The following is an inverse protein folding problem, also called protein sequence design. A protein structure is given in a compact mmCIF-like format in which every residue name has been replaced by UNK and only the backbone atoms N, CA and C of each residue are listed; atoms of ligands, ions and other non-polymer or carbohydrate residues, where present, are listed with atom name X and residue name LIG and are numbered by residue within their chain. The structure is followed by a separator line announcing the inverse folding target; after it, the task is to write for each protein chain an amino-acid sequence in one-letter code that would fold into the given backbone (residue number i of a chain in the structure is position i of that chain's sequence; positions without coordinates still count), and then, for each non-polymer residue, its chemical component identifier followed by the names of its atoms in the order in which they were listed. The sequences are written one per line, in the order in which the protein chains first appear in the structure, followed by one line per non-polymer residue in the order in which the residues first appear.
data_IF_700970814361
#
_entry.id   IF_700970814361
#
_cell.length_a   1.000
_cell.length_b   1.000
_cell.length_c   1.000
_cell.angle_alpha   90.00
_cell.angle_beta   90.00
_cell.angle_gamma   90.00
#
_symmetry.space_group_name_H-M   'P 1'
#
loop_
_entity.id
_entity.type
_entity.pdbx_description
1 polymer ?
#
# COMPACT_ATOMS: atom_id res chain seq x y z
N UNK A 1 21.57 5.91 -5.27
CA UNK A 1 20.77 6.53 -5.91
C UNK A 1 20.31 6.34 -7.50
N UNK A 2 18.91 6.74 -7.54
CA UNK A 2 18.31 6.01 -8.74
C UNK A 2 17.74 7.40 -9.83
N UNK A 3 18.71 8.52 -9.81
CA UNK A 3 18.27 9.78 -11.14
C UNK A 3 18.47 9.37 -12.58
N UNK A 4 19.15 7.94 -12.55
CA UNK A 4 19.51 7.22 -14.20
C UNK A 4 18.26 6.61 -14.24
N UNK A 5 17.24 6.41 -13.40
CA UNK A 5 15.82 6.00 -13.69
C UNK A 5 14.68 7.26 -13.94
N UNK A 6 14.74 8.07 -12.65
CA UNK A 6 13.67 9.17 -12.28
C UNK A 6 14.67 10.20 -12.47
N UNK A 7 13.68 11.86 -13.15
CA UNK A 7 13.92 12.88 -12.84
C UNK A 7 13.35 13.57 -11.83
N UNK A 8 12.28 12.95 -10.83
CA UNK A 8 11.58 13.60 -9.45
C UNK A 8 12.71 14.24 -9.01
N UNK A 9 12.38 15.67 -8.13
CA UNK A 9 13.04 15.97 -7.50
C UNK A 9 12.85 15.29 -6.00
N UNK A 10 11.84 14.91 -5.55
CA UNK A 10 11.98 13.90 -4.75
C UNK A 10 13.49 12.64 -4.15
N UNK A 11 14.34 12.23 -5.50
CA UNK A 11 15.15 11.26 -5.88
C UNK A 11 16.51 12.34 -6.06
N UNK A 12 16.28 13.66 -6.35
CA UNK A 12 17.41 14.63 -7.20
C UNK A 12 19.20 14.22 -6.50
N UNK A 13 18.73 14.26 -5.15
CA UNK A 13 20.34 13.98 -4.49
C UNK A 13 20.04 13.15 -3.48
N UNK A 14 21.22 12.65 -3.06
CA UNK A 14 21.06 11.23 -1.78
C UNK A 14 21.28 12.38 -0.64
N UNK A 15 20.84 11.49 0.38
CA UNK A 15 20.52 12.96 1.83
C UNK A 15 19.44 14.07 1.17
N UNK A 16 18.98 14.41 0.79
CA UNK A 16 17.84 15.27 0.23
C UNK A 16 16.83 14.39 1.43
N UNK A 17 16.37 15.47 1.77
CA UNK A 17 14.68 15.37 3.39
C UNK A 17 13.14 15.77 2.15
N UNK A 18 12.41 15.12 2.66
CA UNK A 18 11.46 15.42 1.73
C UNK A 18 10.61 15.46 2.49
N UNK A 19 9.42 16.56 3.09
CA UNK A 19 8.27 16.25 4.45
C UNK A 19 7.70 15.43 3.83
N UNK A 20 6.92 14.58 4.51
CA UNK A 20 5.80 13.37 4.53
C UNK A 20 4.25 13.52 5.30
N UNK A 21 3.58 13.30 4.65
CA UNK A 21 2.94 12.70 5.94
C UNK A 21 1.74 11.40 5.13
N UNK A 22 1.48 10.28 6.41
CA UNK A 22 0.78 8.81 5.71
C UNK A 22 -0.50 8.51 6.61
N UNK A 23 -1.19 7.87 6.11
CA UNK A 23 -1.94 7.49 6.95
C UNK A 23 -1.98 5.46 6.53
N UNK A 24 -2.36 4.94 7.79
CA UNK A 24 -2.79 3.68 7.83
C UNK A 24 -4.06 3.41 8.15
N UNK A 25 -4.64 2.48 7.51
CA UNK A 25 -6.06 2.08 7.74
C UNK A 25 -6.38 0.41 7.48
N UNK A 26 -7.42 0.06 7.93
CA UNK A 26 -8.40 -1.13 7.30
C UNK A 26 -8.98 -0.97 6.31
N UNK A 27 -9.70 -1.55 5.57
CA UNK A 27 -10.57 -1.53 3.85
C UNK A 27 -12.40 -1.56 4.24
N UNK A 28 -12.61 -2.64 5.15
CA UNK A 28 -13.69 -3.27 5.45
C UNK A 28 -14.63 -2.36 5.63
N UNK A 29 -14.40 -2.27 7.29
CA UNK A 29 -14.75 -1.97 8.41
C UNK A 29 -14.78 0.10 8.51
N UNK A 30 -15.67 0.04 9.15
CA UNK A 30 -16.20 1.48 9.05
C UNK A 30 -15.56 1.89 10.36
N UNK A 31 -15.28 3.25 10.92
CA UNK A 31 -15.02 4.18 11.08
C UNK A 31 -15.00 3.70 12.87
N UNK A 32 -15.68 2.95 13.63
CA UNK A 32 -15.65 2.16 14.53
C UNK A 32 -15.38 1.25 15.12
N UNK A 33 -14.66 0.40 13.78
CA UNK A 33 -14.40 -1.05 13.65
C UNK A 33 -13.03 -1.39 14.22
N UNK A 34 -12.95 -2.68 14.61
CA UNK A 34 -11.63 -2.76 15.72
C UNK A 34 -10.36 -2.81 14.22
N UNK A 35 -9.02 -2.41 14.48
CA UNK A 35 -7.50 -2.11 14.12
C UNK A 35 -7.17 -3.77 13.82
N UNK A 36 -7.57 -4.26 14.60
CA UNK A 36 -6.85 -5.95 14.49
C UNK A 36 -7.60 -6.63 13.37
N UNK A 37 -8.63 -6.50 12.88
CA UNK A 37 -9.64 -7.28 12.03
C UNK A 37 -8.68 -7.84 10.96
N UNK A 38 -9.11 -8.98 10.70
CA UNK A 38 -8.28 -9.69 8.82
C UNK A 38 -8.79 -8.85 7.65
N UNK A 39 -7.82 -7.72 6.70
CA UNK A 39 -7.95 -7.00 5.92
C UNK A 39 -6.41 -6.64 5.65
N UNK A 40 -6.52 -6.15 4.18
CA UNK A 40 -5.41 -5.56 3.74
C UNK A 40 -5.29 -4.27 4.49
N UNK A 41 -4.10 -3.41 4.67
CA UNK A 41 -3.71 -2.25 5.19
C UNK A 41 -3.37 -0.95 4.66
N UNK A 42 -3.95 -0.05 4.41
CA UNK A 42 -3.97 0.71 3.36
C UNK A 42 -2.82 1.33 4.15
N UNK A 43 -1.95 2.02 3.19
CA UNK A 43 0.00 2.54 3.14
C UNK A 43 -0.43 3.52 2.97
N UNK A 44 -0.95 4.88 2.44
CA UNK A 44 -1.35 5.74 1.75
C UNK A 44 0.26 6.77 2.08
N UNK A 45 0.67 7.60 1.32
CA UNK A 45 2.15 8.49 1.55
C UNK A 45 2.10 9.67 0.69
N UNK A 46 1.62 10.99 1.18
CA UNK A 46 2.33 11.99 0.78
C UNK A 46 3.49 12.60 0.39
N UNK A 47 4.02 13.15 -0.35
CA UNK A 47 5.32 13.60 -0.09
C UNK A 47 4.92 15.41 -0.84
N UNK A 48 5.46 15.79 0.11
CA UNK A 48 5.55 17.75 -0.19
C UNK A 48 6.48 17.51 -0.96
N UNK A 49 6.62 17.58 -2.04
CA UNK A 49 7.77 17.65 -2.80
C UNK A 49 7.63 19.57 -3.78
N UNK A 50 8.94 19.77 -3.78
CA UNK A 50 9.37 21.30 -4.31
C UNK A 50 8.46 21.60 -5.29
N UNK A 51 7.96 20.48 -6.30
CA UNK A 51 6.83 20.70 -7.73
C UNK A 51 5.08 20.09 -7.21
N UNK A 52 4.84 20.51 -6.32
CA UNK A 52 3.38 19.92 -5.63
C UNK A 52 3.81 18.37 -4.86
N UNK A 53 2.59 17.76 -4.88
CA UNK A 53 1.95 16.99 -3.81
C UNK A 53 2.63 15.42 -4.66
N UNK A 54 2.99 14.27 -4.42
CA UNK A 54 2.99 13.31 -5.09
C UNK A 54 2.22 12.02 -4.04
N UNK A 55 1.26 11.57 -4.17
CA UNK A 55 0.84 10.94 -3.90
C UNK A 55 1.02 9.20 -4.13
N UNK A 56 1.46 8.53 -3.04
CA UNK A 56 1.73 6.95 -3.37
C UNK A 56 0.53 6.02 -2.54
N UNK A 57 -0.53 5.54 -2.96
CA UNK A 57 -1.87 5.31 -2.54
C UNK A 57 -1.55 3.79 -2.29
N UNK A 58 -0.69 3.75 -1.39
CA UNK A 58 -0.32 2.19 -1.37
C UNK A 58 -1.25 1.16 -0.38
N UNK A 59 -0.91 0.11 -0.44
CA UNK A 59 -1.00 -1.64 0.85
C UNK A 59 -0.25 -1.90 1.63
N UNK A 60 -0.36 -2.66 2.77
CA UNK A 60 0.85 -3.30 2.95
C UNK A 60 0.94 -4.88 2.18
N UNK A 61 0.02 -5.15 1.20
CA UNK A 61 -0.06 -6.17 -0.09
C UNK A 61 0.39 -5.82 -0.90
N UNK A 62 1.98 -6.65 -1.90
CA UNK A 62 2.08 -5.83 -3.30
C UNK A 62 1.43 -6.28 -4.40
N UNK A 63 0.01 -7.06 -4.10
CA UNK A 63 -0.95 -7.02 -5.05
C UNK A 63 -2.10 -6.81 -4.22
N UNK A 64 -3.65 -6.97 -5.55
CA UNK A 64 -4.94 -7.11 -5.00
C UNK A 64 -5.58 -8.28 -6.09
N UNK A 65 -7.02 -8.19 -4.97
CA UNK A 65 -7.68 -9.35 -5.47
C UNK A 65 -8.15 -8.74 -6.94
N UNK A 66 -8.36 -7.76 -7.42
CA UNK A 66 -9.00 -7.82 -8.88
C UNK A 66 -7.84 -6.93 -9.55
N UNK A 67 -8.02 -7.10 -11.20
CA UNK A 67 -7.00 -6.45 -12.04
C UNK A 67 -7.52 -5.72 -13.19
N UNK A 68 -8.99 -5.40 -12.88
CA UNK A 68 -10.12 -4.30 -13.25
C UNK A 68 -11.03 -3.85 -12.82
N UNK A 69 -10.97 -2.37 -13.27
CA UNK A 69 -11.82 -1.33 -11.87
C UNK A 69 -13.32 -1.73 -11.85
N UNK A 70 -13.93 -2.18 -13.11
CA UNK A 70 -15.12 -2.27 -13.16
C UNK A 70 -15.80 -2.78 -11.95
N UNK A 71 -14.87 -4.06 -11.13
CA UNK A 71 -15.13 -5.03 -10.52
C UNK A 71 -15.26 -4.30 -9.30
N UNK A 72 -14.55 -2.94 -8.78
CA UNK A 72 -13.91 -2.42 -7.44
C UNK A 72 -15.55 -2.26 -6.21
N UNK A 73 -16.49 -1.43 -7.44
CA UNK A 73 -17.37 -1.58 -6.58
C UNK A 73 -18.68 -2.62 -5.79
N UNK A 74 -18.25 -3.71 -7.09
CA UNK A 74 -18.69 -4.77 -7.12
C UNK A 74 -18.10 -6.14 -5.60
N UNK A 75 -17.09 -5.78 -5.78
CA UNK A 75 -15.88 -6.25 -4.60
C UNK A 75 -16.12 -5.80 -3.39
N UNK A 76 -16.12 -4.77 -3.31
CA UNK A 76 -15.92 -3.53 -2.59
C UNK A 76 -17.73 -3.79 -1.22
N UNK A 77 -18.60 -4.08 -2.08
CA UNK A 77 -20.04 -4.56 -1.56
C UNK A 77 -19.83 -5.44 -1.04
N UNK A 78 -19.40 -7.22 -1.55
CA UNK A 78 -19.18 -8.24 -1.06
C UNK A 78 -17.88 -8.46 0.14
N UNK A 79 -16.97 -7.39 0.56
CA UNK A 79 -16.39 -7.07 1.76
C UNK A 79 -17.21 -6.20 2.98
N UNK A 80 -17.95 -5.60 2.79
CA UNK A 80 -18.76 -4.83 3.47
C UNK A 80 -20.14 -5.53 3.87
N UNK A 81 -21.49 -4.90 4.26
CA UNK A 81 -22.48 -5.60 5.08
C UNK A 81 -23.46 -5.89 3.90
N UNK A 82 -24.33 -7.04 3.79
CA UNK A 82 -25.43 -7.05 3.16
C UNK A 82 -26.67 -6.22 3.11
N UNK A 83 -27.18 -5.49 2.04
CA UNK A 83 -28.15 -4.68 2.04
C UNK A 83 -29.23 -4.20 2.57
N UNK A 84 -29.73 -5.61 3.33
CA UNK A 84 -30.99 -6.15 3.74
C UNK A 84 -30.46 -6.07 5.17
N UNK A 85 -30.04 -6.83 5.98
CA UNK A 85 -29.63 -7.01 6.96
C UNK A 85 -28.42 -6.07 8.03
N UNK A 86 -28.09 -5.28 6.97
CA UNK A 86 -26.75 -4.77 7.45
C UNK A 86 -25.53 -5.45 7.98
N UNK A 87 -25.71 -7.07 8.15
CA UNK A 87 -24.66 -7.98 8.32
C UNK A 87 -23.31 -8.29 7.44
N UNK A 88 -22.58 -8.68 8.34
CA UNK A 88 -21.47 -9.27 7.62
C UNK A 88 -22.15 -10.25 6.61
N UNK A 89 -21.85 -10.89 5.15
CA UNK A 89 -22.32 -12.07 4.74
C UNK A 89 -20.81 -12.87 4.45
N UNK A 90 -21.32 -13.87 4.64
CA UNK A 90 -19.81 -15.00 4.22
C UNK A 90 -20.27 -15.48 2.78
N UNK A 91 -22.03 -15.73 2.70
CA UNK A 91 -22.51 -16.04 0.97
C UNK A 91 -22.06 -15.10 0.27
N UNK A 92 -21.79 -13.72 0.32
CA UNK A 92 -21.64 -12.92 -0.46
C UNK A 92 -20.12 -12.41 -0.84
N UNK A 93 -18.99 -12.67 0.13
CA UNK A 93 -18.23 -12.83 0.39
C UNK A 93 -17.36 -13.93 -0.22
N UNK A 94 -18.35 -15.20 -0.33
CA UNK A 94 -17.24 -16.66 -1.20
C UNK A 94 -17.75 -16.56 -2.45
N UNK A 95 -19.14 -15.57 -2.52
CA UNK A 95 -19.64 -15.47 -4.03
C UNK A 95 -19.12 -15.27 -5.03
N UNK A 96 -18.40 -13.83 -4.75
CA UNK A 96 -17.54 -12.96 -5.44
C UNK A 96 -15.77 -14.00 -5.72
N UNK A 97 -15.40 -14.00 -4.54
CA UNK A 97 -14.23 -15.03 -4.75
C UNK A 97 -14.46 -15.92 -5.75
N UNK A 98 -15.21 -16.86 -5.05
CA UNK A 98 -15.09 -18.21 -6.10
C UNK A 98 -15.45 -17.98 -7.29
N UNK A 99 -15.95 -17.27 -7.94
CA UNK A 99 -16.29 -16.89 -9.34
C UNK A 99 -15.67 -15.89 -9.84
N UNK A 100 -14.33 -15.22 -9.12
CA UNK A 100 -13.12 -15.04 -9.39
C UNK A 100 -11.86 -14.97 -9.41
N UNK A 101 -11.12 -16.20 -9.98
CA UNK A 101 -10.29 -17.01 -9.49
C UNK A 101 -9.06 -16.01 -10.13
N UNK A 102 -8.94 -14.75 -10.70
CA UNK A 102 -7.73 -13.52 -10.06
C UNK A 102 -7.60 -13.21 -8.89
N UNK A 103 -8.80 -13.93 -7.65
CA UNK A 103 -8.81 -12.91 -6.50
C UNK A 103 -7.68 -13.72 -5.57
N UNK A 104 -7.60 -15.53 -6.07
CA UNK A 104 -7.22 -16.61 -5.44
C UNK A 104 -5.69 -16.13 -4.75
N UNK A 105 -4.69 -14.95 -5.35
CA UNK A 105 -3.26 -14.50 -4.88
C UNK A 105 -3.20 -13.60 -4.00
N UNK A 106 -4.17 -12.78 -3.68
CA UNK A 106 -4.61 -11.84 -2.61
C UNK A 106 -4.88 -12.40 -1.60
N UNK A 107 -6.13 -13.56 -1.90
CA UNK A 107 -6.75 -14.32 -0.68
C UNK A 107 -5.93 -15.14 -0.26
N UNK A 108 -5.12 -15.83 -0.63
CA UNK A 108 -3.58 -16.37 -0.39
C UNK A 108 -3.12 -15.64 0.65
N UNK A 109 -2.48 -14.55 0.42
CA UNK A 109 -1.81 -13.34 1.20
C UNK A 109 -2.73 -13.37 2.42
N UNK A 110 -4.24 -12.81 2.22
CA UNK A 110 -5.08 -12.36 3.12
C UNK A 110 -5.14 -12.91 4.72
N UNK A 111 -5.26 -14.70 3.79
CA UNK A 111 -5.32 -15.51 5.04
C UNK A 111 -4.34 -16.08 5.54
N UNK A 112 -3.45 -15.69 5.00
CA UNK A 112 -2.02 -16.01 6.06
C UNK A 112 -1.90 -14.99 7.28
N UNK A 113 -1.15 -15.36 7.60
CA UNK A 113 -1.01 -14.58 9.36
C UNK A 113 -0.69 -12.11 8.55
N UNK A 114 0.04 -12.24 7.35
CA UNK A 114 -0.19 -10.89 6.71
C UNK A 114 -1.04 -10.43 6.72
N UNK A 115 -2.34 -11.10 7.09
CA UNK A 115 -3.97 -10.52 6.93
C UNK A 115 -3.74 -9.16 8.38
N UNK A 116 -3.36 -10.04 9.58
CA UNK A 116 -3.14 -9.53 10.85
C UNK A 116 -2.18 -9.24 11.15
N UNK A 117 -1.51 -8.02 10.98
CA UNK A 117 -0.17 -6.83 11.28
C UNK A 117 -0.57 -6.91 12.52
N UNK A 118 0.47 -7.22 13.55
CA UNK A 118 0.89 -6.50 14.85
C UNK A 118 0.77 -4.92 14.72
N UNK A 119 -0.23 -4.01 14.80
CA UNK A 119 0.08 -2.53 14.54
C UNK A 119 0.43 -2.50 13.12
N UNK A 120 0.91 -0.93 12.64
CA UNK A 120 1.56 -0.45 11.31
C UNK A 120 2.53 -0.53 11.36
N UNK A 121 3.40 -0.78 12.88
CA UNK A 121 5.11 -0.44 12.37
C UNK A 121 5.61 -1.89 11.64
N UNK A 122 4.81 -2.82 12.27
CA UNK A 122 5.21 -4.23 11.54
C UNK A 122 4.86 -4.45 10.16
N UNK A 123 4.52 -3.74 9.67
CA UNK A 123 4.06 -4.33 8.33
C UNK A 123 4.92 -3.12 6.92
N UNK A 124 5.27 -4.36 5.52
CA UNK A 124 5.39 -3.65 5.05
C UNK A 124 4.34 -2.82 4.39
N UNK A 125 5.04 -1.10 3.75
CA UNK A 125 4.44 -0.87 2.23
C UNK A 125 4.45 -1.40 1.05
N UNK A 126 3.64 -1.14 -0.21
CA UNK A 126 3.55 -1.18 -1.39
C UNK A 126 2.94 -0.44 -2.30
N UNK A 127 3.19 -0.14 -3.50
CA UNK A 127 3.10 0.80 -4.28
C UNK A 127 1.41 -0.27 -5.10
N UNK A 128 2.01 -0.97 -4.90
CA UNK A 128 1.08 -2.67 -5.47
C UNK A 128 0.95 -2.64 -6.83
N UNK A 129 1.13 -1.39 -7.60
CA UNK A 129 0.79 -1.30 -9.49
C UNK A 129 2.42 -0.80 -10.24
N UNK A 130 2.36 -1.42 -11.04
CA UNK A 130 3.44 -0.73 -11.54
C UNK A 130 3.41 0.70 -12.09
N UNK A 131 4.13 1.48 -11.69
CA UNK A 131 4.22 2.49 -12.43
C UNK A 131 5.46 3.25 -13.32
N UNK A 132 5.59 4.04 -14.36
CA UNK A 132 6.38 4.50 -15.07
C UNK A 132 7.54 5.88 -14.38
N UNK A 133 8.62 5.44 -14.32
CA UNK A 133 9.54 6.33 -13.77
C UNK A 133 10.24 7.21 -15.24
N UNK A 134 10.48 8.27 -15.47
CA UNK A 134 10.91 9.17 -16.50
C UNK A 134 12.29 9.82 -16.21
N UNK A 135 13.37 9.37 -16.68
CA UNK A 135 14.76 10.12 -16.32
C UNK A 135 15.08 11.59 -16.76
N UNK A 136 16.03 12.24 -16.67
CA UNK A 136 16.28 13.67 -17.35
C UNK A 136 16.15 13.60 -18.93
N UNK A 137 16.82 12.44 -19.72
CA UNK A 137 17.03 12.34 -21.37
C UNK A 137 15.50 11.89 -21.66
N UNK A 138 14.38 12.13 -20.74
CA UNK A 138 13.44 11.37 -21.35
C UNK A 138 13.31 9.88 -21.40
N UNK A 139 13.95 9.22 -21.38
CA UNK A 139 14.30 7.51 -21.28
C UNK A 139 12.99 7.28 -19.92
N UNK A 140 12.44 6.20 -20.32
CA UNK A 140 10.98 5.71 -19.31
C UNK A 140 11.44 4.27 -19.23
N UNK A 141 11.23 3.55 -17.86
CA UNK A 141 11.60 2.03 -17.46
C UNK A 141 9.73 2.10 -16.04
N UNK A 142 9.52 0.86 -16.56
CA UNK A 142 8.60 0.48 -15.47
C UNK A 142 9.13 0.17 -14.15
N UNK A 143 8.30 0.60 -12.74
CA UNK A 143 8.92 0.47 -11.63
C UNK A 143 7.67 -0.28 -11.04
N UNK A 144 7.93 -0.92 -9.77
CA UNK A 144 7.19 -0.68 -8.53
C UNK A 144 7.76 -0.55 -7.45
N UNK A 145 6.99 -0.26 -6.40
CA UNK A 145 7.07 0.66 -5.26
C UNK A 145 7.49 -0.22 -4.01
N UNK A 146 8.55 -0.49 -3.43
CA UNK A 146 8.95 -1.62 -1.69
C UNK A 146 9.18 -0.48 -0.59
N UNK A 147 8.48 -0.41 0.32
CA UNK A 147 8.89 -0.36 1.84
C UNK A 147 9.23 -0.89 2.84
N UNK A 148 10.00 -1.86 3.04
CA UNK A 148 10.31 -2.55 4.45
C UNK A 148 10.07 -1.95 5.50
N UNK A 149 9.33 -2.49 6.45
CA UNK A 149 9.33 -2.10 7.48
C UNK A 149 10.92 -2.36 8.14
N UNK A 150 11.76 -1.71 8.78
CA UNK A 150 12.55 -1.55 9.71
C UNK A 150 12.47 -2.59 11.20
N UNK A 151 11.33 -2.81 11.53
CA UNK A 151 10.94 -3.38 12.65
C UNK A 151 10.63 -4.95 12.40
N UNK A 152 11.09 -5.03 12.00
CA UNK A 152 10.46 -6.47 11.74
C UNK A 152 9.20 -6.71 11.14
N UNK A 153 9.10 -7.79 10.72
CA UNK A 153 7.26 -8.05 10.34
C UNK A 153 6.73 -9.21 11.68
N UNK A 154 6.13 -8.69 12.12
CA UNK A 154 5.05 -9.49 13.46
C UNK A 154 3.74 -9.52 12.94
N UNK A 155 2.75 -10.72 13.38
CA UNK A 155 1.68 -10.80 12.96
C UNK A 155 1.22 -11.68 14.24
N UNK A 156 -0.54 -11.24 14.40
CA UNK A 156 -1.21 -11.83 15.46
C UNK A 156 -1.60 -13.51 14.25
N UNK A 157 -1.97 -14.04 15.29
CA UNK A 157 -3.06 -15.79 15.21
C UNK A 157 -4.30 -14.71 15.26
N UNK A 158 -5.08 -15.76 14.79
CA UNK A 158 -6.64 -15.32 14.32
C UNK A 158 -7.78 -14.99 15.78
N UNK A 159 -7.01 -15.92 17.02
CA UNK A 159 -6.94 -16.02 18.23
C UNK A 159 -6.77 -14.95 18.75
N UNK A 160 -5.58 -13.92 18.67
CA UNK A 160 -4.95 -13.61 19.09
C UNK A 160 -5.75 -11.68 18.73
N UNK A 161 -5.70 -11.38 17.52
CA UNK A 161 -6.35 -10.32 16.86
C UNK A 161 -8.37 -10.65 17.53
N UNK A 162 -8.75 -11.45 17.36
CA UNK A 162 -10.50 -11.93 17.66
C UNK A 162 -10.09 -11.22 19.08
N UNK A 163 -9.11 -11.72 20.62
CA UNK A 163 -9.06 -11.07 21.37
C UNK A 163 -8.79 -9.88 21.56
N UNK A 164 -7.66 -8.91 20.59
CA UNK A 164 -8.12 -7.63 20.73
C UNK A 164 -8.65 -7.02 20.46
N UNK A 165 -9.57 -7.30 19.19
CA UNK A 165 -10.64 -6.69 18.65
C UNK A 165 -11.85 -6.14 19.87
N UNK A 166 -11.88 -6.96 20.90
CA UNK A 166 -12.69 -6.62 21.95
C UNK A 166 -11.96 -6.08 23.15
N UNK A 167 -10.71 -5.91 23.46
CA UNK A 167 -10.32 -5.36 24.52
C UNK A 167 -9.54 -3.91 24.23
N UNK A 168 -9.42 -4.27 23.27
CA UNK A 168 -8.43 -2.55 22.63
C UNK A 168 -8.90 -2.14 20.65
N UNK A 169 -10.12 -2.16 20.80
CA UNK A 169 -10.34 -1.67 18.69
C UNK A 169 -9.45 -1.26 18.50
N UNK A 170 -8.75 0.07 19.07
CA UNK A 170 -8.04 1.33 18.69
C UNK A 170 -6.33 0.68 18.84
N UNK A 171 -6.23 -0.40 18.69
CA UNK A 171 -4.86 -0.97 19.53
C UNK A 171 -3.38 -0.24 18.30
N UNK A 172 -3.54 -0.46 17.00
CA UNK A 172 -2.77 -0.59 15.96
C UNK A 172 -2.85 1.72 15.84
N UNK A 173 -3.44 2.40 16.24
CA UNK A 173 -3.85 3.85 16.13
C UNK A 173 -3.05 4.18 17.57
N UNK A 174 -3.07 3.21 19.02
CA UNK A 174 -2.52 3.74 19.97
C UNK A 174 -1.15 2.92 19.70
N UNK A 175 -0.92 1.99 19.85
CA UNK A 175 0.55 1.84 19.18
C UNK A 175 1.95 2.62 18.23
N UNK A 176 1.20 3.44 16.90
CA UNK A 176 1.36 3.84 16.71
C UNK A 176 1.93 5.31 17.07
N UNK A 177 0.79 5.96 17.89
CA UNK A 177 0.65 6.97 18.32
C UNK A 177 1.94 7.26 19.73
N UNK A 178 1.96 5.90 20.43
CA UNK A 178 3.31 5.71 21.71
C UNK A 178 3.72 5.45 21.30
N UNK A 179 4.62 4.99 20.20
CA UNK A 179 5.79 4.75 19.14
C UNK A 179 6.12 6.19 19.38
N UNK A 180 6.03 6.96 18.61
CA UNK A 180 6.34 7.99 18.24
C UNK A 180 6.50 9.40 19.65
N UNK A 181 5.43 9.46 20.13
CA UNK A 181 5.14 10.32 21.35
C UNK A 181 6.61 9.61 22.31
N UNK A 182 7.13 8.11 22.50
CA UNK A 182 8.09 8.12 23.31
C UNK A 182 9.26 7.54 22.38
N UNK A 183 9.54 8.64 21.39
CA UNK A 183 10.33 8.85 20.39
C UNK A 183 11.03 7.35 19.66
N UNK A 184 10.23 6.19 19.96
CA UNK A 184 10.71 4.96 19.11
C UNK A 184 10.15 5.12 17.46
N UNK A 185 10.94 6.07 16.52
CA UNK A 185 9.95 6.66 15.51
C UNK A 185 9.93 5.33 14.57
N UNK A 186 9.15 4.77 14.35
CA UNK A 186 9.04 3.81 13.38
C UNK A 186 9.56 4.04 11.59
N UNK A 187 10.17 3.36 11.17
CA UNK A 187 11.06 3.86 9.82
C UNK A 187 10.86 2.55 8.66
N UNK A 188 10.90 2.71 7.38
CA UNK A 188 10.92 1.97 6.28
C UNK A 188 12.01 1.99 5.67
N UNK A 189 12.95 0.88 5.25
CA UNK A 189 13.95 1.23 3.99
C UNK A 189 13.02 1.19 2.84
N UNK A 190 13.51 2.21 1.69
CA UNK A 190 12.19 2.55 0.36
C UNK A 190 13.12 1.49 -0.71
N UNK A 191 12.71 0.74 -1.37
CA UNK A 191 12.87 0.04 -2.87
C UNK A 191 12.31 0.45 -3.93
N UNK A 192 12.94 0.00 -4.94
CA UNK A 192 12.50 -0.11 -6.46
C UNK A 192 12.62 -1.28 -7.12
N UNK A 193 11.38 -2.29 -7.98
CA UNK A 193 12.34 -2.97 -8.81
C UNK A 193 11.97 -2.61 -10.04
N UNK A 194 12.96 -2.52 -11.19
CA UNK A 194 12.93 -1.72 -12.18
C UNK A 194 12.97 -2.53 -13.66
N UNK A 195 12.11 -2.69 -14.81
CA UNK A 195 11.43 -3.44 -15.83
C UNK A 195 11.69 -2.24 -17.29
N UNK A 196 12.78 -2.62 -18.20
CA UNK A 196 12.74 -2.28 -19.53
C UNK A 196 11.58 -2.34 -20.02
N UNK A 197 11.39 -1.63 -21.32
CA UNK A 197 10.31 -1.96 -22.21
C UNK A 197 10.26 -3.04 -22.86
N UNK A 198 11.59 -3.75 -23.44
CA UNK A 198 11.38 -4.96 -24.06
C UNK A 198 11.30 -6.51 -23.32
N UNK A 199 11.53 -5.87 -21.41
CA UNK A 199 11.42 -7.05 -20.87
C UNK A 199 10.03 -7.16 -20.52
N UNK A 200 9.77 -6.54 -20.55
CA UNK A 200 8.05 -6.06 -20.19
C UNK A 200 7.38 -6.74 -21.20
N UNK A 201 7.81 -6.77 -22.79
CA UNK A 201 6.62 -7.14 -24.00
C UNK A 201 7.22 -8.74 -23.70
N UNK A 202 8.45 -9.02 -23.22
CA UNK A 202 8.31 -10.82 -23.10
C UNK A 202 8.28 -11.67 -22.01
N UNK A 203 7.86 -10.69 -20.73
CA UNK A 203 7.48 -11.45 -19.77
C UNK A 203 6.23 -12.37 -19.65
N UNK A 204 6.33 -13.56 -19.47
CA UNK A 204 5.36 -14.64 -19.63
C UNK A 204 3.61 -14.26 -19.36
N UNK A 205 3.85 -13.31 -18.46
CA UNK A 205 2.12 -12.94 -17.89
C UNK A 205 2.36 -10.75 -18.17
N UNK A 206 1.32 -10.72 -17.75
CA UNK A 206 1.07 -9.08 -18.28
C UNK A 206 1.55 -8.27 -16.70
N UNK A 207 2.68 -7.39 -17.03
CA UNK A 207 3.48 -6.83 -15.70
C UNK A 207 2.28 -6.14 -15.31
N UNK A 208 1.35 -5.27 -15.95
CA UNK A 208 0.49 -4.10 -15.68
C UNK A 208 -0.86 -5.15 -14.77
N UNK A 209 -0.43 -6.60 -14.76
CA UNK A 209 -1.73 -7.40 -13.87
C UNK A 209 -1.35 -6.54 -12.64
N UNK A 210 -2.80 -6.30 -11.58
CA UNK A 210 -2.18 -5.43 -10.09
C UNK A 210 -2.30 -7.27 -9.18
N UNK A 211 -2.69 -8.44 -10.35
CA UNK A 211 -2.60 -9.71 -9.17
C UNK A 211 -1.35 -10.60 -9.20
N UNK A 212 -0.36 -9.73 -9.78
CA UNK A 212 0.85 -10.35 -9.92
C UNK A 212 1.95 -9.63 -9.75
N UNK A 213 3.20 -10.32 -8.99
CA UNK A 213 4.24 -9.67 -8.57
C UNK A 213 5.13 -9.87 -9.55
N UNK A 214 6.53 -9.07 -9.76
CA UNK A 214 7.50 -9.46 -10.17
C UNK A 214 8.65 -10.34 -9.50
N UNK A 215 9.17 -11.32 -9.84
CA UNK A 215 9.79 -12.14 -8.83
C UNK A 215 11.44 -11.91 -8.21
N UNK A 216 11.43 -11.34 -7.15
CA UNK A 216 13.14 -10.75 -6.94
C UNK A 216 14.36 -11.26 -7.71
N UNK A 217 14.16 -12.21 -8.18
CA UNK A 217 15.01 -13.05 -8.49
C UNK A 217 15.43 -12.34 -10.36
N UNK A 218 14.47 -12.05 -10.65
CA UNK A 218 14.43 -11.36 -12.22
C UNK A 218 14.77 -10.16 -11.89
N UNK A 219 14.07 -9.25 -10.99
CA UNK A 219 14.56 -7.88 -11.07
C UNK A 219 13.83 -7.68 -9.27
N UNK A 220 15.20 -7.36 -9.13
CA UNK A 220 16.00 -7.42 -7.65
C UNK A 220 15.73 -6.11 -7.17
N UNK A 221 15.25 -5.43 -5.72
CA UNK A 221 15.14 -4.67 -5.46
C UNK A 221 16.68 -3.60 -5.37
N UNK A 222 16.22 -2.56 -5.41
CA UNK A 222 17.05 -1.30 -5.80
C UNK A 222 17.03 -0.54 -4.83
N UNK A 223 17.84 -0.33 -3.28
CA UNK A 223 17.95 1.06 -2.82
C UNK A 223 17.33 2.37 -3.01
N UNK A 224 16.51 2.97 -2.48
CA UNK A 224 16.04 4.51 -3.03
C UNK A 224 16.63 5.19 -1.81
N UNK A 225 16.33 5.21 -0.61
CA UNK A 225 15.98 5.89 0.80
C UNK A 225 15.20 5.39 1.92
N UNK A 226 15.14 6.19 2.93
CA UNK A 226 14.27 5.70 4.09
C UNK A 226 13.38 6.86 4.55
N UNK A 227 12.28 5.95 5.13
CA UNK A 227 10.83 7.21 5.46
C UNK A 227 10.72 6.57 6.99
N UNK A 228 10.54 8.18 7.57
CA UNK A 228 10.88 7.49 8.85
C UNK A 228 9.80 8.65 9.39
N UNK A 229 8.62 8.28 10.75
CA UNK A 229 7.77 8.64 11.16
C UNK A 229 8.07 9.13 12.58
N UNK A 230 7.97 10.89 12.83
CA UNK A 230 8.73 11.36 14.10
C UNK A 230 7.82 12.27 14.69
N UNK A 231 6.64 12.68 13.92
CA UNK A 231 5.45 13.72 14.89
C UNK A 231 4.17 13.18 14.57
N UNK A 232 3.45 13.06 15.68
CA UNK A 232 2.26 12.72 15.72
C UNK A 232 1.15 13.87 15.22
N UNK A 233 0.04 13.51 14.60
CA UNK A 233 -1.20 14.82 14.18
C UNK A 233 -1.32 15.30 15.72
N UNK A 234 -1.51 17.21 15.32
CA UNK A 234 -1.80 18.02 16.56
C UNK A 234 -3.53 17.57 16.50
N UNK A 235 -3.89 17.40 15.63
CA UNK A 235 -5.54 17.42 15.82
C UNK A 235 -6.24 16.22 14.58
N UNK A 236 -6.71 14.89 15.04
CA UNK A 236 -6.68 13.93 14.69
C UNK A 236 -7.75 14.08 12.86
N UNK A 237 -8.87 14.81 13.32
CA UNK A 237 -9.92 15.21 12.41
C UNK A 237 -9.03 15.97 11.26
N UNK A 238 -8.08 17.34 11.51
CA UNK A 238 -7.76 18.19 11.15
C UNK A 238 -6.41 17.49 10.14
N UNK A 239 -5.74 17.10 10.72
CA UNK A 239 -4.84 16.31 9.97
C UNK A 239 -4.78 14.63 9.41
N UNK A 240 -5.95 14.14 10.27
CA UNK A 240 -5.77 12.50 9.22
C UNK A 240 -7.34 12.55 8.88
N UNK A 241 -8.40 12.96 9.15
CA UNK A 241 -9.59 12.20 9.02
C UNK A 241 -10.07 13.20 7.40
N UNK A 242 -9.26 14.36 7.62
CA UNK A 242 -9.35 15.22 6.31
C UNK A 242 -8.43 15.13 5.26
N UNK A 243 -7.39 14.34 5.64
CA UNK A 243 -6.36 14.08 4.63
C UNK A 243 -6.81 13.47 3.20
N UNK A 244 -6.70 13.76 1.98
CA UNK A 244 -7.08 13.11 0.75
C UNK A 244 -5.71 12.89 0.22
N UNK A 245 -5.66 11.41 -0.36
CA UNK A 245 -4.58 10.98 -1.24
C UNK A 245 -5.69 10.92 -2.38
N UNK A 246 -5.01 11.00 -3.68
CA UNK A 246 -5.08 10.67 -4.92
C UNK A 246 -3.74 10.17 -5.73
N UNK A 247 -4.29 8.78 -6.50
CA UNK A 247 -3.34 8.35 -7.60
C UNK A 247 -2.80 9.05 -8.04
N UNK A 248 -3.57 10.21 -9.01
CA UNK A 248 -3.26 11.03 -9.78
C UNK A 248 -2.48 12.05 -9.70
N UNK A 249 -2.24 12.16 -8.13
CA UNK A 249 -1.25 13.50 -7.61
C UNK A 249 0.11 12.37 -7.94
N UNK A 250 1.05 12.86 -9.10
CA UNK A 250 2.13 12.40 -9.51
C UNK A 250 2.80 13.82 -10.04
N UNK A 251 4.16 13.63 -9.70
CA UNK A 251 5.22 14.58 -9.97
C UNK A 251 6.09 14.60 -11.39
N UNK A 252 6.45 15.43 -11.64
CA UNK A 252 7.27 15.38 -13.41
C UNK A 252 8.40 14.38 -13.00
N UNK A 253 8.44 13.42 -13.90
CA UNK A 253 9.33 12.00 -13.58
C UNK A 253 9.16 10.75 -13.22
N UNK A 254 7.30 10.31 -12.37
CA UNK A 254 6.60 9.88 -11.95
C UNK A 254 5.44 9.72 -12.62
N UNK A 255 5.23 8.88 -13.58
CA UNK A 255 3.59 8.74 -14.39
C UNK A 255 2.94 7.14 -14.18
N UNK A 256 1.73 7.14 -13.86
CA UNK A 256 1.37 6.29 -14.67
C UNK A 256 1.63 4.68 -15.79
N UNK A 257 1.05 3.69 -15.59
CA UNK A 257 1.30 2.83 -16.13
C UNK A 257 -0.11 2.42 -17.18
N UNK A 258 0.03 1.11 -17.78
CA UNK A 258 -1.81 1.12 -18.27
C UNK A 258 -1.70 0.16 -17.49
N UNK A 259 -1.43 -0.21 -16.51
CA UNK A 259 -2.40 -0.80 -15.39
C UNK A 259 -3.44 -0.58 -14.83
N UNK A 260 -5.04 -1.45 -15.74
CA UNK A 260 -6.38 -1.22 -15.69
C UNK A 260 -6.88 0.10 -14.38
N UNK A 261 -6.34 -1.23 -13.44
CA UNK A 261 -6.65 -0.57 -11.79
C UNK A 261 -6.09 0.71 -11.49
N UNK A 262 -5.25 0.92 -11.69
CA UNK A 262 -4.43 2.40 -11.80
C UNK A 262 -5.23 3.35 -12.69
N UNK A 263 -5.55 2.95 -13.57
CA UNK A 263 -6.59 3.88 -14.83
C UNK A 263 -8.00 4.58 -14.08
N UNK A 264 -8.39 3.47 -13.76
CA UNK A 264 -9.54 3.43 -13.37
C UNK A 264 -9.64 4.10 -11.76
#
# INVERSE_FOLDING_TARGET
DITKYCKAKVFERVGKKTPIAIRFSTVGGEKGSADTARDPRGFAIKFYTDYGNWDLVGNNTPIFFIRDPMLFPSFIHTQKRNPVTNLKDPDMFWDFITLRPETTHQVSFLFSNRGTPDGYRHMNGYGSHTFKMVNAKGESVYCKFHFKTNQGIKNFTGAQADKLASDDPDYATRDLYNAIAGGKYPSWSVFIQVMNFKDAERLKWNPFDLTKVWPHAEYPLIPVGRMVLDKNPKNYFADVEQIAFSPAHMVTGIEASPDKMLQG
#
